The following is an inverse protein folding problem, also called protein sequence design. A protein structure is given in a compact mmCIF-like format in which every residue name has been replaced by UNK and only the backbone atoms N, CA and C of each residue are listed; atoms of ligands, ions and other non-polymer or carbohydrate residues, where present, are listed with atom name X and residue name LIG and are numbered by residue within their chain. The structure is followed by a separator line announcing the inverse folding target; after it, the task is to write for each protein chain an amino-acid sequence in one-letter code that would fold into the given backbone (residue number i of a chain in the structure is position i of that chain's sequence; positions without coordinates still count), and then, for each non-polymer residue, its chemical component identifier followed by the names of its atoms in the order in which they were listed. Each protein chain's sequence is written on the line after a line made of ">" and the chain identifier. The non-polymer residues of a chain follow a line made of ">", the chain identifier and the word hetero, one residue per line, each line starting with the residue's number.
data_IF_198840789754
#
_entry.id   IF_198840789754
#
_cell.length_a   1.000
_cell.length_b   1.000
_cell.length_c   1.000
_cell.angle_alpha   90.00
_cell.angle_beta   90.00
_cell.angle_gamma   90.00
#
_symmetry.space_group_name_H-M   'P 1'
#
loop_
_entity.id
_entity.type
_entity.pdbx_description
1 polymer ?
#
# COMPACT_ATOMS: atom_id res chain seq x y z
N UNK A 1 -1.78 -21.34 -4.80
CA UNK A 1 -0.87 -20.12 -4.70
C UNK A 1 -2.00 -18.95 -4.70
N UNK A 2 -1.62 -17.88 -4.64
CA UNK A 2 -1.83 -15.82 -4.59
C UNK A 2 -1.14 -15.38 -5.18
N UNK A 3 -1.46 -14.63 -5.80
CA UNK A 3 -1.08 -13.60 -6.01
C UNK A 3 -1.27 -12.23 -5.84
N UNK A 4 -0.30 -10.98 -5.15
CA UNK A 4 -0.56 -10.09 -5.01
C UNK A 4 -0.01 -8.72 -5.60
N UNK A 5 -0.66 -8.16 -6.18
CA UNK A 5 -0.41 -7.20 -7.58
C UNK A 5 -0.50 -5.71 -6.46
N UNK A 6 0.76 -4.74 -6.06
CA UNK A 6 0.48 -3.41 -5.78
C UNK A 6 0.95 -2.42 -6.68
N UNK A 7 -0.14 -1.49 -6.80
CA UNK A 7 -0.14 0.10 -7.81
C UNK A 7 0.69 0.62 -7.06
N UNK A 8 1.97 1.06 -7.03
CA UNK A 8 2.79 2.10 -6.13
C UNK A 8 2.92 3.68 -7.55
N UNK A 9 2.46 4.49 -6.88
CA UNK A 9 2.71 6.09 -7.37
C UNK A 9 4.50 6.39 -7.12
N UNK A 10 4.95 7.05 -8.47
CA UNK A 10 6.30 7.89 -7.54
C UNK A 10 6.06 9.43 -7.35
N UNK A 11 4.60 9.38 -7.06
CA UNK A 11 5.05 10.68 -6.32
C UNK A 11 3.43 10.29 -5.33
N UNK A 12 3.64 11.61 -4.19
CA UNK A 12 2.91 11.72 -2.84
C UNK A 12 1.31 11.91 -3.21
N UNK A 13 0.76 10.91 -2.97
CA UNK A 13 -0.78 11.12 -3.37
C UNK A 13 -1.54 11.53 -1.67
N UNK A 14 -2.51 12.95 -2.21
CA UNK A 14 -3.54 12.75 -1.14
C UNK A 14 -4.75 12.24 -1.28
N UNK A 15 -4.89 11.39 -0.06
CA UNK A 15 -6.23 10.23 0.20
C UNK A 15 -6.75 11.03 0.71
N UNK A 16 -7.99 10.35 0.74
CA UNK A 16 -9.30 10.59 1.82
C UNK A 16 -9.53 9.66 2.56
N UNK A 17 -8.73 10.29 3.89
CA UNK A 17 -9.01 8.98 4.78
C UNK A 17 -10.04 9.38 6.22
N UNK A 18 -10.95 9.12 5.77
CA UNK A 18 -12.09 9.67 6.88
C UNK A 18 -12.07 9.01 7.97
N UNK A 19 -11.55 9.19 9.00
CA UNK A 19 -11.57 9.03 10.72
C UNK A 19 -12.83 9.63 11.17
N UNK A 20 -13.67 10.16 10.69
CA UNK A 20 -14.58 10.47 11.79
C UNK A 20 -15.76 10.14 11.98
N UNK A 21 -16.51 10.51 12.48
CA UNK A 21 -18.44 9.33 12.64
C UNK A 21 -19.10 10.07 11.99
N UNK A 22 -18.52 11.18 10.70
CA UNK A 22 -20.14 11.48 9.93
C UNK A 22 -19.99 11.22 8.46
N UNK A 23 -20.99 9.91 8.50
CA UNK A 23 -20.40 9.53 7.41
C UNK A 23 -20.90 10.56 5.68
N UNK A 24 -21.11 11.73 6.45
CA UNK A 24 -22.19 12.77 5.52
C UNK A 24 -20.58 13.80 5.12
N UNK A 25 -19.22 13.58 5.49
CA UNK A 25 -17.96 14.42 5.85
C UNK A 25 -17.86 15.07 4.20
N UNK A 26 -16.95 15.92 3.95
CA UNK A 26 -16.38 16.70 2.69
C UNK A 26 -15.25 17.44 2.87
N UNK A 27 -14.38 17.18 4.24
CA UNK A 27 -14.22 17.79 4.34
C UNK A 27 -12.27 17.87 4.10
N UNK A 28 -12.10 18.59 2.96
CA UNK A 28 -10.35 17.87 2.13
C UNK A 28 -9.56 18.60 2.56
N UNK A 29 -9.59 19.33 4.17
CA UNK A 29 -8.18 19.36 4.50
C UNK A 29 -7.50 18.46 5.35
N UNK A 30 -5.95 18.69 5.48
CA UNK A 30 -5.53 17.72 6.04
C UNK A 30 -5.21 17.37 7.46
N UNK A 31 -5.12 15.89 7.68
CA UNK A 31 -5.40 15.88 9.45
C UNK A 31 -4.85 16.68 10.28
N UNK A 32 -3.78 17.08 10.10
CA UNK A 32 -2.57 17.56 11.11
C UNK A 32 -3.87 19.65 10.78
N UNK A 33 -3.90 19.65 10.18
CA UNK A 33 -5.49 21.02 10.33
C UNK A 33 -7.08 20.55 10.41
N UNK A 34 -7.08 19.51 11.18
CA UNK A 34 -8.62 18.65 11.37
C UNK A 34 -9.15 18.51 10.32
N UNK A 35 -8.70 18.32 8.89
CA UNK A 35 -9.15 17.62 8.08
C UNK A 35 -9.92 16.37 8.17
N UNK A 36 -9.80 15.49 6.80
CA UNK A 36 -10.01 14.14 6.72
C UNK A 36 -9.11 13.11 5.69
N UNK A 37 -7.97 14.12 5.24
CA UNK A 37 -7.30 13.40 4.07
C UNK A 37 -5.80 13.90 4.94
N UNK A 38 -4.96 12.73 3.84
CA UNK A 38 -3.72 12.29 4.55
C UNK A 38 -2.71 12.19 3.44
N UNK A 39 -1.72 12.59 3.27
CA UNK A 39 -0.80 12.53 1.95
C UNK A 39 0.28 10.75 2.61
N UNK A 40 -0.01 9.90 1.35
CA UNK A 40 0.31 9.01 1.20
C UNK A 40 1.84 8.90 0.31
N UNK A 41 3.24 8.17 0.64
CA UNK A 41 4.32 8.09 0.66
C UNK A 41 4.64 6.51 0.33
N UNK A 42 3.71 6.41 -1.60
CA UNK A 42 3.79 5.33 -2.01
C UNK A 42 5.21 4.29 -1.80
N UNK A 43 6.15 5.35 -2.14
CA UNK A 43 7.92 4.42 -2.09
C UNK A 43 8.37 4.31 -0.92
N UNK A 44 8.31 4.74 0.12
CA UNK A 44 8.43 4.67 1.61
C UNK A 44 7.26 3.12 2.07
N UNK A 45 5.95 2.74 1.61
CA UNK A 45 5.19 1.56 2.13
C UNK A 45 5.49 0.85 1.79
N UNK A 46 6.28 0.61 0.15
CA UNK A 46 7.05 -0.41 -0.51
C UNK A 46 8.21 -0.73 -0.12
N UNK A 47 8.82 0.02 0.59
CA UNK A 47 10.15 -0.34 1.27
C UNK A 47 10.08 -0.70 2.21
N UNK A 48 9.07 -0.01 3.13
CA UNK A 48 8.54 -0.80 4.79
C UNK A 48 8.14 -2.67 4.40
N UNK A 49 7.53 -2.74 2.90
CA UNK A 49 7.36 -4.17 3.18
C UNK A 49 8.30 -5.21 2.52
N UNK A 50 8.65 -4.48 1.81
CA UNK A 50 10.46 -5.09 1.25
C UNK A 50 10.92 -6.06 2.22
N UNK A 51 11.43 -4.93 3.31
CA UNK A 51 11.71 -4.71 4.94
C UNK A 51 11.44 -5.89 5.42
N UNK A 52 9.98 -6.04 5.46
CA UNK A 52 8.86 -7.33 6.25
C UNK A 52 8.66 -8.38 5.63
N UNK A 53 9.19 -8.16 4.30
CA UNK A 53 9.34 -9.62 3.55
C UNK A 53 10.84 -10.49 3.55
N UNK A 54 11.91 -9.35 3.85
CA UNK A 54 13.23 -9.52 3.81
C UNK A 54 13.84 -9.78 1.94
N UNK A 55 12.95 -9.81 1.17
CA UNK A 55 13.09 -9.51 -0.18
C UNK A 55 12.30 -8.44 -0.87
N UNK A 56 13.45 -7.99 -2.29
CA UNK A 56 12.82 -6.96 -2.77
C UNK A 56 11.63 -7.42 -3.86
N UNK A 57 10.80 -7.13 -3.96
CA UNK A 57 9.65 -7.16 -5.01
C UNK A 57 10.28 -6.45 -6.37
N UNK A 58 9.80 -7.78 -7.26
CA UNK A 58 9.57 -7.33 -8.77
C UNK A 58 8.90 -6.11 -9.24
N UNK A 59 9.45 -5.18 -9.94
CA UNK A 59 8.55 -3.92 -10.53
C UNK A 59 8.53 -4.41 -12.10
N UNK A 60 7.07 -4.06 -12.26
CA UNK A 60 6.36 -4.92 -14.04
C UNK A 60 6.46 -3.54 -14.18
N UNK A 61 6.74 -3.29 -15.88
CA UNK A 61 6.64 -2.27 -16.79
C UNK A 61 5.35 -2.11 -17.54
N UNK A 62 5.36 -1.36 -18.17
CA UNK A 62 4.00 -1.09 -19.28
C UNK A 62 3.53 -1.98 -20.32
N UNK A 63 4.07 -3.07 -20.10
CA UNK A 63 3.68 -4.42 -20.94
C UNK A 63 3.39 -5.39 -19.96
N UNK A 64 3.11 -5.10 -18.50
CA UNK A 64 2.68 -6.41 -17.70
C UNK A 64 2.64 -7.45 -17.43
N UNK A 65 4.08 -7.66 -17.92
CA UNK A 65 4.58 -8.70 -17.59
C UNK A 65 5.62 -9.46 -16.04
N UNK A 66 4.36 -10.46 -15.78
CA UNK A 66 4.77 -10.65 -14.27
C UNK A 66 6.07 -12.03 -14.49
N UNK A 67 6.75 -11.84 -13.69
CA UNK A 67 7.95 -13.02 -13.49
C UNK A 67 7.34 -13.98 -12.89
N UNK A 68 8.16 -15.05 -13.36
CA UNK A 68 7.90 -16.35 -12.73
C UNK A 68 8.98 -16.86 -11.31
N UNK A 69 7.77 -16.84 -10.71
CA UNK A 69 8.73 -16.70 -9.06
C UNK A 69 8.65 -17.84 -8.54
N UNK A 70 9.19 -18.96 -8.19
CA UNK A 70 9.28 -20.25 -7.78
C UNK A 70 9.31 -19.91 -6.49
N UNK A 71 7.87 -20.31 -6.09
CA UNK A 71 7.66 -19.63 -4.10
C UNK A 71 8.46 -20.96 -3.09
N UNK A 72 9.11 -20.43 -2.47
CA UNK A 72 9.54 -21.10 -1.66
C UNK A 72 9.37 -21.15 -0.20
N UNK A 73 7.88 -20.95 -0.21
CA UNK A 73 7.32 -21.43 1.01
C UNK A 73 7.14 -20.86 2.24
N UNK A 74 7.97 -19.31 2.13
CA UNK A 74 8.71 -18.70 3.37
C UNK A 74 7.53 -17.41 3.43
N UNK A 75 6.50 -16.96 2.67
CA UNK A 75 5.99 -15.61 2.58
C UNK A 75 4.46 -16.33 2.74
N UNK A 76 3.59 -15.68 3.83
CA UNK A 76 2.36 -15.33 3.76
C UNK A 76 1.54 -14.59 3.40
N UNK A 77 1.07 -14.17 2.67
CA UNK A 77 0.08 -12.74 2.09
C UNK A 77 -1.15 -12.68 2.80
N UNK A 78 -1.28 -11.97 3.05
CA UNK A 78 -3.30 -11.89 3.84
C UNK A 78 -3.25 -12.65 5.27
N UNK A 79 -2.09 -12.65 6.19
CA UNK A 79 -2.42 -13.24 7.35
C UNK A 79 -2.71 -11.94 8.13
N UNK A 80 -4.48 -12.14 8.88
CA UNK A 80 -5.40 -11.18 9.76
C UNK A 80 -4.06 -11.29 11.42
N UNK A 81 -4.34 -9.89 11.32
CA UNK A 81 -3.12 -9.34 12.52
C UNK A 81 -3.79 -10.32 14.20
N UNK A 82 -3.30 -11.14 14.35
CA UNK A 82 -3.53 -11.30 15.66
C UNK A 82 -3.42 -10.50 16.82
N UNK A 83 -4.74 -9.95 17.04
CA UNK A 83 -4.66 -9.04 18.70
C UNK A 83 -4.38 -9.73 20.03
#
# INVERSE_FOLDING_TARGET
>A
MGLSISLVSTHEEKVWYHKCGNPKCRNTNDLSQGGCTIWYNEPKLLADIEEHLGQTIAIVDCAFQIPVDEFDGKIVYGAKRTN
#
